data_IF_567742943438
#
_entry.id   IF_567742943438
#
_cell.length_a   1.000
_cell.length_b   1.000
_cell.length_c   1.000
_cell.angle_alpha   90.00
_cell.angle_beta   90.00
_cell.angle_gamma   90.00
#
_symmetry.space_group_name_H-M   'P 1'
#
loop_
_entity.id
_entity.type
_entity.pdbx_description
1 polymer ?
#
# COMPACT_ATOMS: atom_id res chain seq x y z
N UNK A 1 24.07 -8.53 1.84
CA UNK A 1 22.62 -7.97 2.15
C UNK A 1 21.54 -9.15 2.33
N UNK A 2 21.37 -9.56 3.39
CA UNK A 2 20.68 -10.39 3.94
C UNK A 2 18.90 -9.54 3.95
N UNK A 3 18.15 -9.86 3.39
CA UNK A 3 16.74 -9.02 2.62
C UNK A 3 16.21 -10.10 3.86
N UNK A 4 15.46 -9.59 5.51
CA UNK A 4 14.37 -10.37 6.12
C UNK A 4 13.36 -10.34 5.36
N UNK A 5 12.93 -11.32 5.16
CA UNK A 5 11.53 -12.20 4.86
C UNK A 5 10.50 -11.52 6.24
N UNK A 6 9.51 -10.66 4.87
CA UNK A 6 8.35 -10.49 5.83
C UNK A 6 7.37 -11.37 6.04
N UNK A 7 7.37 -12.42 5.46
CA UNK A 7 6.44 -13.73 5.01
C UNK A 7 6.02 -13.66 3.58
N UNK A 8 5.07 -14.58 3.71
CA UNK A 8 4.53 -14.88 2.22
C UNK A 8 3.40 -14.51 1.43
N UNK A 9 2.62 -13.33 2.52
CA UNK A 9 1.64 -12.44 2.73
C UNK A 9 2.15 -10.93 2.05
N UNK A 10 2.63 -10.48 2.48
CA UNK A 10 3.72 -9.25 1.74
C UNK A 10 4.73 -9.87 0.77
N UNK A 11 5.35 -10.81 0.17
CA UNK A 11 5.80 -11.25 -1.17
C UNK A 11 4.25 -11.55 -1.99
N UNK A 12 3.09 -11.83 -1.61
CA UNK A 12 2.09 -11.84 -2.53
C UNK A 12 1.56 -10.62 -3.07
N UNK A 13 1.65 -9.23 -2.06
CA UNK A 13 1.27 -7.98 -2.10
C UNK A 13 2.20 -7.69 -3.21
N UNK A 14 3.61 -8.21 -2.70
CA UNK A 14 4.64 -7.10 -3.88
C UNK A 14 4.50 -7.90 -5.67
N UNK A 15 3.84 -9.20 -5.82
CA UNK A 15 3.59 -10.08 -6.64
C UNK A 15 2.52 -8.95 -7.21
N UNK A 16 0.87 -8.71 -6.38
CA UNK A 16 -0.30 -7.70 -7.13
C UNK A 16 0.50 -6.58 -7.31
N UNK A 17 1.19 -5.73 -6.93
CA UNK A 17 2.30 -4.30 -7.28
C UNK A 17 2.73 -4.88 -8.74
N UNK A 18 3.84 -5.47 -8.70
CA UNK A 18 4.21 -5.72 -10.06
C UNK A 18 3.38 -6.42 -11.37
N UNK A 19 2.07 -7.28 -11.04
CA UNK A 19 1.19 -7.29 -11.86
C UNK A 19 0.28 -6.13 -11.84
N UNK A 20 -0.23 -4.95 -11.41
CA UNK A 20 -0.65 -4.00 -11.47
C UNK A 20 0.26 -3.11 -12.52
N UNK A 21 1.18 -2.75 -12.06
CA UNK A 21 2.23 -1.36 -12.57
C UNK A 21 2.16 -2.26 -14.02
N UNK A 22 2.43 -3.47 -14.15
CA UNK A 22 2.57 -4.33 -15.78
C UNK A 22 1.03 -4.10 -16.33
N UNK A 23 -0.01 -3.90 -15.48
CA UNK A 23 -1.09 -3.47 -16.27
C UNK A 23 -1.43 -2.13 -16.97
N UNK A 24 -0.78 -1.44 -16.15
CA UNK A 24 -0.42 -0.11 -16.63
C UNK A 24 0.34 -0.04 -17.69
N UNK A 25 1.43 -1.08 -18.27
CA UNK A 25 2.18 -0.98 -19.04
C UNK A 25 3.81 0.42 -18.69
N UNK A 26 3.82 -0.06 -17.32
CA UNK A 26 4.69 0.92 -16.72
C UNK A 26 4.80 2.41 -17.00
N UNK A 27 3.75 2.47 -17.31
CA UNK A 27 2.99 3.91 -17.70
C UNK A 27 3.44 5.36 -15.95
N UNK A 28 3.50 6.05 -16.30
CA UNK A 28 4.10 7.27 -15.08
C UNK A 28 2.66 8.53 -15.16
N UNK A 29 2.49 8.83 -14.26
CA UNK A 29 1.70 9.57 -13.90
C UNK A 29 2.25 10.76 -13.28
N UNK A 30 2.30 12.30 -13.77
CA UNK A 30 2.83 13.30 -12.99
C UNK A 30 2.06 13.30 -11.45
N UNK A 31 0.99 12.87 -11.54
CA UNK A 31 0.35 13.13 -10.38
C UNK A 31 0.38 11.19 -9.68
N UNK A 32 -0.33 11.33 -8.75
CA UNK A 32 0.39 10.03 -7.73
C UNK A 32 -1.02 10.22 -6.77
N UNK A 33 -1.09 8.85 -5.76
CA UNK A 33 -2.09 9.12 -5.01
C UNK A 33 -2.30 10.13 -4.08
N UNK A 34 -3.66 10.51 -3.78
CA UNK A 34 -4.20 11.49 -2.39
C UNK A 34 -3.50 11.41 -1.04
N UNK A 35 -2.83 12.49 -0.82
CA UNK A 35 -2.03 12.95 0.54
C UNK A 35 -2.24 13.51 1.69
N UNK A 36 -3.81 13.67 1.98
CA UNK A 36 -4.34 14.17 3.05
C UNK A 36 -4.33 12.28 3.68
N UNK A 37 -3.94 13.14 4.92
CA UNK A 37 -3.17 12.57 6.42
C UNK A 37 -1.79 11.39 6.05
N UNK A 38 -1.25 11.47 4.30
CA UNK A 38 -0.57 10.93 4.40
C UNK A 38 1.14 10.86 5.33
N UNK A 39 1.39 9.88 5.87
CA UNK A 39 2.94 9.75 6.77
C UNK A 39 3.39 10.69 6.60
N UNK A 40 4.36 11.42 7.40
CA UNK A 40 5.05 12.12 7.18
C UNK A 40 6.66 11.25 6.65
N UNK A 41 6.98 10.43 7.49
CA UNK A 41 7.84 9.58 7.22
C UNK A 41 7.96 9.11 5.86
N UNK A 42 6.65 8.48 4.71
CA UNK A 42 6.72 8.50 3.37
C UNK A 42 7.06 9.81 2.98
N UNK A 43 6.55 11.16 2.64
CA UNK A 43 6.82 12.44 2.36
C UNK A 43 8.46 12.43 2.62
N UNK A 44 9.12 12.53 3.45
CA UNK A 44 10.55 12.38 3.64
C UNK A 44 11.43 11.05 3.29
N UNK A 45 10.30 9.94 2.86
CA UNK A 45 11.34 8.64 2.10
C UNK A 45 11.47 8.76 0.61
N UNK A 46 10.19 9.31 0.19
CA UNK A 46 10.01 10.17 -1.12
C UNK A 46 10.91 11.23 -1.83
N UNK A 47 10.95 12.36 -0.80
CA UNK A 47 11.84 12.83 -1.26
C UNK A 47 13.43 13.15 -0.68
N UNK A 48 13.63 12.25 -0.41
CA UNK A 48 14.77 12.04 -0.40
C UNK A 48 15.77 10.96 -1.14
N UNK A 49 14.67 10.66 -2.07
CA UNK A 49 15.41 9.55 -3.06
C UNK A 49 14.77 8.02 -3.39
N UNK A 50 13.99 7.58 -2.34
CA UNK A 50 13.23 6.67 -2.01
C UNK A 50 14.69 5.38 -1.49
N UNK A 51 15.64 5.91 -1.28
CA UNK A 51 16.92 5.14 -0.56
C UNK A 51 17.98 5.10 -1.87
N UNK A 52 17.78 5.93 -3.29
CA UNK A 52 18.68 5.59 -3.75
C UNK A 52 19.54 6.69 -4.21
N UNK A 53 19.73 7.61 -3.19
CA UNK A 53 20.70 8.63 -3.32
C UNK A 53 21.37 8.63 -2.44
N UNK A 54 21.90 7.54 -1.75
CA UNK A 54 23.08 7.41 -0.85
C UNK A 54 23.50 8.18 0.18
N UNK A 55 22.70 9.23 0.74
CA UNK A 55 22.54 10.34 1.78
C UNK A 55 22.29 9.60 2.97
N UNK A 56 22.16 10.77 3.97
CA UNK A 56 22.02 10.49 5.69
C UNK A 56 20.48 10.02 5.72
N UNK A 57 19.64 10.28 5.19
CA UNK A 57 18.03 10.07 4.96
C UNK A 57 18.09 8.73 4.03
N UNK A 58 19.08 8.43 3.56
CA UNK A 58 18.99 7.01 2.62
C UNK A 58 18.64 5.68 3.78
N UNK A 59 17.63 5.85 4.13
CA UNK A 59 17.16 4.68 5.06
C UNK A 59 16.87 2.96 4.64
N UNK A 60 17.14 2.74 2.99
CA UNK A 60 16.93 1.41 2.85
C UNK A 60 15.44 1.32 1.73
N UNK A 61 15.27 0.24 1.76
CA UNK A 61 14.03 -0.28 0.57
C UNK A 61 12.56 0.74 1.06
N UNK A 62 12.60 0.93 2.32
CA UNK A 62 11.13 1.69 2.78
C UNK A 62 11.21 2.54 3.49
N UNK A 63 10.51 3.44 4.12
CA UNK A 63 10.70 4.68 5.24
C UNK A 63 10.82 4.13 6.21
N UNK A 64 11.40 5.05 6.63
CA UNK A 64 11.72 5.06 8.59
C UNK A 64 10.86 5.27 9.11
N UNK A 65 10.23 3.91 10.22
CA UNK A 65 9.49 4.08 11.13
C UNK A 65 9.87 4.53 12.58
N UNK A 66 9.51 5.19 13.38
CA UNK A 66 9.76 5.73 14.70
C UNK A 66 8.59 4.94 15.56
N UNK A 67 7.89 5.40 16.13
CA UNK A 67 6.50 4.75 16.74
C UNK A 67 6.04 4.16 15.99
N UNK A 68 5.51 2.74 15.80
CA UNK A 68 4.82 1.82 15.50
C UNK A 68 3.34 2.37 15.67
N UNK A 69 3.15 2.68 16.69
CA UNK A 69 1.44 2.79 16.96
C UNK A 69 1.12 4.52 16.57
N UNK A 70 2.11 5.40 16.43
CA UNK A 70 1.53 6.56 16.10
C UNK A 70 1.61 6.67 14.42
N UNK A 71 2.28 5.80 13.64
CA UNK A 71 2.27 5.42 12.54
C UNK A 71 1.33 5.02 11.90
N UNK A 72 0.89 3.67 12.28
CA UNK A 72 -0.57 2.48 12.11
C UNK A 72 -1.65 4.14 12.36
N UNK A 73 -2.02 4.23 13.20
CA UNK A 73 -2.26 5.37 13.06
C UNK A 73 -3.18 6.54 11.83
N UNK A 74 -1.81 6.86 11.68
CA UNK A 74 -1.65 7.95 11.01
C UNK A 74 -1.35 7.44 9.36
N UNK A 75 -0.96 5.76 8.92
CA UNK A 75 -1.20 4.97 8.47
C UNK A 75 -2.72 4.73 7.55
N UNK A 76 -3.21 4.37 8.79
CA UNK A 76 -4.87 3.88 8.26
C UNK A 76 -6.05 4.85 8.31
N UNK A 77 -5.35 6.00 8.39
CA UNK A 77 -6.38 7.65 8.35
C UNK A 77 -5.91 8.36 6.79
N UNK A 78 -4.60 8.10 6.61
CA UNK A 78 -4.27 7.83 4.84
C UNK A 78 -4.71 6.82 4.08
N UNK A 79 -4.88 5.52 4.44
CA UNK A 79 -5.46 4.25 3.64
C UNK A 79 -6.77 4.98 3.37
N UNK A 80 -7.71 5.12 4.74
CA UNK A 80 -9.15 5.68 4.77
C UNK A 80 -9.11 7.02 4.26
N UNK A 81 -8.28 7.80 3.70
CA UNK A 81 -8.92 8.84 2.83
C UNK A 81 -8.39 8.73 1.27
N UNK A 82 -7.43 7.71 1.06
CA UNK A 82 -8.07 7.02 -0.09
C UNK A 82 -9.02 6.25 -0.77
N UNK A 83 -9.71 5.58 0.26
CA UNK A 83 -10.77 4.60 0.09
C UNK A 83 -11.89 5.45 -1.58
N UNK A 84 -11.82 4.64 -2.32
CA UNK A 84 -13.36 5.18 -3.23
C UNK A 84 -14.60 4.97 -2.31
N UNK A 85 -15.35 5.95 -3.20
CA UNK A 85 -16.43 5.77 -2.31
C UNK A 85 -17.53 4.90 -2.31
N UNK A 86 -17.49 4.11 -2.34
CA UNK A 86 -18.18 2.66 -2.99
C UNK A 86 -17.56 1.94 -1.61
N UNK A 87 -16.24 1.65 -1.31
CA UNK A 87 -15.63 1.28 -0.53
C UNK A 87 -16.47 1.29 1.20
N UNK A 88 -16.80 0.46 1.94
CA UNK A 88 -17.79 0.47 3.29
C UNK A 88 -16.26 0.25 4.51
N UNK A 89 -16.17 0.79 5.25
CA UNK A 89 -15.90 0.03 6.55
C UNK A 89 -16.52 -1.07 7.01
N UNK A 90 -16.09 -1.82 7.38
CA UNK A 90 -17.05 -3.49 7.73
C UNK A 90 -17.40 -3.07 9.14
N UNK A 91 -18.95 -2.96 9.49
CA UNK A 91 -19.74 -3.09 10.72
C UNK A 91 -18.85 -3.75 11.93
N UNK A 92 -18.51 -3.04 12.95
CA UNK A 92 -17.86 -3.34 13.93
C UNK A 92 -16.92 -3.90 14.52
N UNK A 93 -15.86 -3.80 12.78
CA UNK A 93 -14.50 -4.13 13.18
C UNK A 93 -13.66 -3.09 12.90
N UNK A 94 -13.08 -2.16 13.83
CA UNK A 94 -12.00 -1.37 13.46
C UNK A 94 -10.83 -2.01 12.60
N UNK A 95 -10.40 -0.75 11.57
CA UNK A 95 -9.40 -1.04 10.83
C UNK A 95 -9.52 -2.29 9.27
N UNK A 96 -10.75 -1.88 9.23
CA UNK A 96 -11.23 -2.68 8.25
C UNK A 96 -12.44 -2.74 7.29
N UNK A 97 -11.67 -2.79 6.14
CA UNK A 97 -13.17 -2.37 5.00
C UNK A 97 -13.64 -3.69 4.13
N UNK A 98 -14.72 -3.17 3.86
CA UNK A 98 -15.48 -4.61 2.86
C UNK A 98 -14.67 -5.05 1.64
N UNK A 99 -14.68 -6.15 1.82
CA UNK A 99 -13.89 -6.77 0.40
C UNK A 99 -15.39 -7.60 -0.59
N UNK A 100 -15.41 -7.06 -1.31
CA UNK A 100 -16.71 -7.62 -2.34
C UNK A 100 -15.68 -8.78 -3.05
N UNK A 101 -16.42 -9.27 -3.88
CA UNK A 101 -15.81 -10.92 -4.93
C UNK A 101 -15.23 -9.24 -6.08
N UNK A 102 -14.26 -10.19 -6.31
CA UNK A 102 -13.10 -9.20 -7.39
C UNK A 102 -14.53 -9.21 -8.71
N UNK A 103 -15.39 -9.70 -9.30
CA UNK A 103 -16.25 -9.83 -10.34
C UNK A 103 -17.23 -8.21 -9.96
N UNK A 104 -17.59 -8.28 -8.60
CA UNK A 104 -18.18 -7.19 -8.04
C UNK A 104 -17.73 -5.72 -8.41
N UNK A 105 -16.61 -6.26 -7.55
CA UNK A 105 -15.74 -5.28 -7.28
C UNK A 105 -14.90 -4.80 -8.89
N UNK A 106 -15.08 -5.21 -9.82
CA UNK A 106 -14.61 -4.80 -11.22
C UNK A 106 -15.62 -3.79 -11.80
N UNK A 107 -16.72 -3.51 -11.22
CA UNK A 107 -17.81 -3.11 -11.65
C UNK A 107 -17.94 -1.89 -11.48
N UNK A 108 -17.05 -1.55 -10.15
CA UNK A 108 -16.99 -0.07 -9.47
C UNK A 108 -15.68 1.05 -10.41
N UNK A 109 -16.16 1.97 -9.46
CA UNK A 109 -15.16 2.97 -9.71
C UNK A 109 -13.95 3.11 -9.41
N UNK A 110 -12.55 2.62 -9.69
CA UNK A 110 -11.73 2.91 -9.50
C UNK A 110 -10.78 3.83 -9.67
N UNK A 111 -11.11 4.89 -10.45
CA UNK A 111 -10.20 6.29 -11.07
C UNK A 111 -9.56 6.96 -9.84
N UNK A 112 -9.81 7.09 -8.78
CA UNK A 112 -9.58 7.62 -7.42
C UNK A 112 -8.62 6.96 -6.92
N UNK A 113 -7.76 5.37 -7.38
CA UNK A 113 -6.82 4.83 -6.88
C UNK A 113 -6.33 4.61 -8.31
N UNK A 114 -6.18 5.33 -8.85
CA UNK A 114 -5.62 4.65 -10.56
C UNK A 114 -4.13 5.77 -10.23
N UNK A 115 -3.34 5.38 -9.65
CA UNK A 115 -1.68 5.91 -9.76
C UNK A 115 -0.57 5.31 -10.38
N UNK A 116 -0.80 5.11 -11.83
CA UNK A 116 0.47 4.46 -12.47
C UNK A 116 1.77 4.58 -12.23
N UNK A 117 3.12 3.86 -11.42
CA UNK A 117 4.55 4.38 -11.65
C UNK A 117 4.71 4.76 -9.75
N UNK A 118 5.67 5.39 -9.57
CA UNK A 118 6.64 5.68 -8.72
C UNK A 118 5.49 6.49 -7.72
N UNK A 119 4.77 7.59 -7.33
CA UNK A 119 3.97 8.51 -7.00
C UNK A 119 2.71 7.40 -6.44
N UNK A 120 2.02 6.12 -6.98
CA UNK A 120 1.20 5.47 -6.83
C UNK A 120 1.47 4.18 -5.66
N UNK A 121 0.55 3.10 -6.15
CA UNK A 121 0.79 2.18 -5.28
C UNK A 121 2.07 1.43 -4.28
N UNK A 122 3.44 1.77 -5.40
CA UNK A 122 4.71 1.57 -4.64
C UNK A 122 5.09 2.50 -3.24
N UNK A 123 4.40 3.69 -2.89
CA UNK A 123 4.64 4.15 -1.77
C UNK A 123 3.56 3.54 -0.66
N UNK A 124 2.48 3.14 -1.01
CA UNK A 124 2.28 2.04 0.03
C UNK A 124 2.55 0.91 0.50
N UNK A 125 2.83 0.10 -0.32
CA UNK A 125 3.55 -0.77 -0.60
C UNK A 125 5.34 -0.82 0.28
N UNK A 126 5.57 0.14 -0.28
CA UNK A 126 7.18 0.56 0.96
C UNK A 126 6.67 1.32 2.38
N UNK A 127 6.04 1.72 2.37
CA UNK A 127 5.48 2.01 3.64
C UNK A 127 4.95 1.25 4.36
N UNK A 128 4.31 0.10 4.08
CA UNK A 128 3.97 -1.57 5.06
C UNK A 128 5.81 -2.48 5.15
N UNK A 129 6.10 -2.06 4.16
CA UNK A 129 7.70 -2.77 4.44
C UNK A 129 8.75 -1.91 5.29
N UNK A 130 8.60 -0.86 5.85
CA UNK A 130 8.79 -0.25 6.78
C UNK A 130 8.51 -0.31 7.83
N UNK A 131 6.99 -0.54 8.14
CA UNK A 131 6.44 -0.73 9.49
C UNK A 131 6.51 -2.47 9.79
N UNK A 132 6.28 -3.33 9.12
CA UNK A 132 6.78 -4.77 8.81
C UNK A 132 7.79 -5.03 8.94
N UNK A 133 8.64 -4.31 8.86
CA UNK A 133 10.64 -4.36 9.22
C UNK A 133 10.59 -4.35 11.48
N UNK A 134 9.41 -3.27 11.29
CA UNK A 134 10.20 -3.16 13.01
C UNK A 134 9.08 -3.99 13.98
N UNK A 135 8.06 -5.05 12.87
CA UNK A 135 7.50 -5.74 13.52
C UNK A 135 7.64 -7.51 13.32
N UNK A 136 9.28 -7.64 12.65
CA UNK A 136 9.39 -8.55 12.40
C UNK A 136 9.96 -9.68 13.12
N UNK A 137 10.56 -9.34 14.13
CA UNK A 137 10.51 -10.52 15.81
C UNK A 137 9.38 -10.10 16.66
N UNK A 138 8.03 -9.90 16.17
CA UNK A 138 7.08 -9.73 17.43
C UNK A 138 5.92 -11.09 16.79
N UNK A 139 5.75 -11.87 17.57
CA UNK A 139 5.44 -13.21 16.81
C UNK A 139 3.40 -12.82 17.16
N UNK A 140 2.97 -12.07 17.76
CA UNK A 140 1.54 -11.71 18.39
C UNK A 140 1.65 -10.35 18.95
N UNK A 141 0.88 -9.29 18.03
CA UNK A 141 0.30 -8.24 18.69
C UNK A 141 -0.49 -7.43 18.43
N UNK A 142 -1.26 -6.50 19.10
CA UNK A 142 -2.82 -5.48 18.33
C UNK A 142 -1.27 -5.23 16.62
N UNK A 143 -0.55 -4.58 17.32
CA UNK A 143 -0.05 -3.86 15.57
C UNK A 143 0.44 -4.84 14.60
N UNK A 144 0.79 -5.86 15.04
CA UNK A 144 1.46 -6.99 14.19
C UNK A 144 -0.15 -7.50 13.26
N UNK A 145 -1.14 -7.42 13.79
CA UNK A 145 -2.33 -8.19 13.03
C UNK A 145 -3.18 -6.76 12.50
N UNK A 146 -2.60 -5.97 12.84
CA UNK A 146 -3.23 -4.31 11.93
C UNK A 146 -2.63 -4.45 10.77
N UNK A 147 -1.18 -4.52 10.80
CA UNK A 147 -0.35 -4.91 9.70
C UNK A 147 -0.63 -6.01 8.25
N UNK A 148 -0.95 -6.92 9.07
CA UNK A 148 -1.75 -7.75 8.82
C UNK A 148 -2.83 -7.65 7.68
N UNK A 149 -3.84 -6.85 8.29
CA UNK A 149 -4.72 -6.81 8.04
C UNK A 149 -4.66 -5.55 6.71
N UNK A 150 -3.98 -4.10 7.31
CA UNK A 150 -3.16 -3.54 6.12
C UNK A 150 -2.51 -4.54 5.34
N UNK A 151 -1.92 -5.12 4.72
CA UNK A 151 -0.80 -5.90 3.67
C UNK A 151 -2.26 -6.53 3.01
N UNK A 152 -2.99 -7.46 3.78
CA UNK A 152 -4.05 -8.16 3.09
C UNK A 152 -5.38 -7.29 2.02
N UNK A 153 -5.38 -6.13 3.10
CA UNK A 153 -6.27 -5.53 2.42
C UNK A 153 -5.87 -4.29 1.37
N UNK A 154 -4.42 -4.06 0.78
CA UNK A 154 -3.70 -3.63 0.25
C UNK A 154 -3.77 -4.49 -1.16
N UNK A 155 -3.24 -5.99 -0.82
CA UNK A 155 -3.31 -6.83 -1.85
C UNK A 155 -4.39 -6.75 -2.61
N UNK A 156 -5.64 -7.21 -2.03
CA UNK A 156 -7.24 -6.67 -2.13
C UNK A 156 -7.10 -6.01 -3.36
N UNK A 157 -7.26 -4.98 -2.93
CA UNK A 157 -7.00 -3.67 -3.79
C UNK A 157 -5.96 -3.71 -4.85
N UNK A 158 -4.71 -4.01 -5.05
CA UNK A 158 -4.12 -3.62 -5.83
C UNK A 158 -4.53 -4.99 -7.10
N UNK A 159 -4.78 -6.20 -6.57
CA UNK A 159 -5.73 -6.99 -7.59
C UNK A 159 -7.02 -6.62 -8.04
N UNK A 160 -7.82 -6.51 -7.81
CA UNK A 160 -9.46 -5.64 -7.94
C UNK A 160 -8.68 -4.31 -9.06
N UNK A 161 -8.04 -3.51 -8.47
CA UNK A 161 -7.22 -2.25 -9.61
C UNK A 161 -7.10 -2.62 -11.21
N UNK A 162 -5.87 -4.30 -10.54
CA UNK A 162 -5.34 -4.83 -11.92
C UNK A 162 -6.39 -5.20 -12.85
N UNK A 163 -7.52 -6.46 -11.90
CA UNK A 163 -8.87 -6.78 -12.87
C UNK A 163 -9.40 -6.10 -13.48
N UNK A 164 -9.63 -4.57 -12.94
CA UNK A 164 -9.97 -3.56 -13.72
C UNK A 164 -9.32 -2.50 -14.93
N UNK A 165 -8.10 -2.30 -14.54
CA UNK A 165 -7.70 -2.33 -15.62
C UNK A 165 -7.41 -3.33 -16.83
N UNK A 166 -7.13 -4.29 -17.00
CA UNK A 166 -7.35 -5.53 -18.07
C UNK A 166 -8.52 -5.53 -18.35
N UNK A 167 -9.83 -5.21 -17.87
CA UNK A 167 -11.00 -5.31 -18.32
C UNK A 167 -11.39 -4.02 -19.48
N UNK A 168 -10.42 -2.82 -18.88
CA UNK A 168 -10.27 -2.02 -20.13
C UNK A 168 -9.75 -2.17 -21.43
N UNK A 169 -8.58 -3.04 -21.16
CA UNK A 169 -7.90 -3.42 -22.41
C UNK A 169 -8.84 -4.28 -23.52
N UNK A 170 -10.01 -4.94 -22.99
CA UNK A 170 -10.53 -5.77 -23.55
C UNK A 170 -11.83 -4.98 -24.32
N UNK A 171 -11.62 -4.08 -24.28
CA UNK A 171 -13.02 -3.19 -24.93
C UNK A 171 -12.75 -2.54 -26.14
#
# INVERSE_FOLDING_TARGET
ITFKKLGDNFNALLVALMELERSYKWEKLSTGLGTTNRPTQIYLWVRAGRGLRGGPMSQGAGPTIGSVVKFEQTWWAWWEALQPPWRKREPGIPKRFERVSYPEARKENWESLRAPGPNGALNLVASLYGWGMKLIAVVDSEEKRDWVEAVTDLKWMLRGLCAAENSLDLV
#
